data_IF_731140293870
#
_entry.id   IF_731140293870
#
_cell.length_a   1.000
_cell.length_b   1.000
_cell.length_c   1.000
_cell.angle_alpha   90.00
_cell.angle_beta   90.00
_cell.angle_gamma   90.00
#
_symmetry.space_group_name_H-M   'P 1'
#
loop_
_entity.id
_entity.type
_entity.pdbx_description
1 polymer ?
#
# COMPACT_ATOMS: atom_id res chain seq x y z
N UNK A 1 -13.82 -11.99 -14.15
CA UNK A 1 -14.62 -11.59 -12.84
C UNK A 1 -14.06 -12.91 -11.53
N UNK A 2 -13.78 -14.09 -12.17
CA UNK A 2 -13.58 -15.27 -10.61
C UNK A 2 -12.50 -14.65 -10.21
N UNK A 3 -11.16 -14.72 -10.63
CA UNK A 3 -9.93 -13.82 -9.87
C UNK A 3 -9.85 -12.77 -9.27
N UNK A 4 -11.16 -11.57 -9.80
CA UNK A 4 -11.46 -10.53 -9.07
C UNK A 4 -12.14 -11.10 -7.53
N UNK A 5 -13.15 -11.86 -7.86
CA UNK A 5 -13.70 -12.44 -6.63
C UNK A 5 -12.88 -13.21 -5.14
N UNK A 6 -12.03 -14.12 -6.17
CA UNK A 6 -10.91 -14.78 -5.20
C UNK A 6 -9.66 -13.80 -4.50
N UNK A 7 -9.27 -13.11 -5.33
CA UNK A 7 -8.90 -11.57 -4.87
C UNK A 7 -9.38 -10.67 -3.86
N UNK A 8 -10.77 -10.74 -4.46
CA UNK A 8 -11.24 -9.69 -3.43
C UNK A 8 -11.35 -10.73 -1.66
N UNK A 9 -12.07 -11.54 -1.93
CA UNK A 9 -12.34 -12.62 -1.08
C UNK A 9 -11.20 -12.94 -0.01
N UNK A 10 -9.92 -12.76 -0.76
CA UNK A 10 -8.47 -12.67 0.22
C UNK A 10 -9.03 -11.78 1.20
N UNK A 11 -9.16 -10.27 0.40
CA UNK A 11 -8.96 -9.08 1.07
C UNK A 11 -9.67 -8.53 2.63
N UNK A 12 -11.06 -8.82 1.95
CA UNK A 12 -12.17 -9.40 3.59
C UNK A 12 -11.87 -10.16 3.82
N UNK A 13 -10.94 -11.69 4.12
CA UNK A 13 -11.00 -12.49 5.16
C UNK A 13 -9.41 -11.89 5.83
N UNK A 14 -8.87 -11.33 5.07
CA UNK A 14 -7.55 -10.11 5.84
C UNK A 14 -8.28 -9.61 7.03
N UNK A 15 -9.12 -8.62 6.65
CA UNK A 15 -10.18 -8.01 7.51
C UNK A 15 -10.62 -8.64 8.77
N UNK A 16 -11.07 -9.93 8.59
CA UNK A 16 -12.30 -10.70 9.30
C UNK A 16 -11.07 -11.34 10.08
N UNK A 17 -9.82 -12.01 9.89
CA UNK A 17 -8.83 -12.60 10.54
C UNK A 17 -7.75 -11.37 11.73
N UNK A 18 -7.90 -10.46 10.74
CA UNK A 18 -6.34 -9.76 11.53
C UNK A 18 -6.54 -8.41 11.56
N UNK A 19 -8.09 -7.93 11.67
CA UNK A 19 -8.76 -6.60 12.02
C UNK A 19 -8.57 -5.48 10.36
N UNK A 20 -8.53 -4.01 10.42
CA UNK A 20 -8.81 -3.56 9.97
C UNK A 20 -7.61 -2.80 9.09
N UNK A 21 -6.43 -3.11 10.06
CA UNK A 21 -4.70 -2.71 9.35
C UNK A 21 -4.67 -3.61 8.06
N UNK A 22 -4.65 -5.25 8.78
CA UNK A 22 -4.59 -6.01 7.85
C UNK A 22 -5.29 -6.16 6.33
N UNK A 23 -6.62 -5.57 6.49
CA UNK A 23 -7.89 -5.21 5.05
C UNK A 23 -7.17 -3.99 4.50
N UNK A 24 -6.67 -3.13 5.11
CA UNK A 24 -6.12 -2.20 4.53
C UNK A 24 -4.71 -1.77 3.78
N UNK A 25 -4.07 -3.38 4.36
CA UNK A 25 -2.12 -3.17 4.01
C UNK A 25 -2.78 -4.15 2.70
N UNK A 26 -3.89 -5.10 2.59
CA UNK A 26 -4.32 -6.40 1.73
C UNK A 26 -4.80 -5.21 0.10
N UNK A 27 -5.79 -4.62 0.83
CA UNK A 27 -6.24 -3.06 -0.51
C UNK A 27 -5.31 -2.64 -0.90
N UNK A 28 -3.76 -2.16 -0.05
CA UNK A 28 -2.92 -1.29 -0.82
C UNK A 28 -2.27 -2.18 -1.58
N UNK A 29 -2.10 -2.82 -1.20
CA UNK A 29 -0.77 -4.33 -1.85
C UNK A 29 -1.48 -4.25 -2.87
N UNK A 30 -2.90 -4.39 -3.49
CA UNK A 30 -3.37 -5.14 -4.54
C UNK A 30 -3.27 -3.91 -5.55
N UNK A 31 -3.71 -2.74 -4.69
CA UNK A 31 -3.84 -1.54 -5.81
C UNK A 31 -2.49 -0.79 -6.32
N UNK A 32 -1.33 -1.36 -5.49
CA UNK A 32 0.20 -1.01 -5.64
C UNK A 32 0.37 -1.96 -6.77
N UNK A 33 -0.38 -3.41 -6.99
CA UNK A 33 0.67 -4.36 -7.42
C UNK A 33 -0.19 -3.99 -9.45
N UNK A 34 -1.70 -3.28 -9.12
CA UNK A 34 -2.19 -2.89 -10.37
C UNK A 34 -1.40 -1.97 -10.90
N UNK A 35 -0.98 -0.47 -9.95
CA UNK A 35 -0.47 0.59 -10.34
C UNK A 35 1.01 0.27 -11.21
N UNK A 36 1.99 -0.96 -10.43
CA UNK A 36 3.17 -1.15 -10.92
C UNK A 36 3.04 -1.88 -12.68
N UNK A 37 1.74 -2.24 -13.29
CA UNK A 37 2.04 -2.30 -13.93
C UNK A 37 1.52 -2.05 -15.54
N UNK A 38 0.86 -0.69 -14.72
CA UNK A 38 0.33 0.24 -15.83
C UNK A 38 1.57 1.38 -15.92
N UNK A 39 1.18 2.05 -17.20
CA UNK A 39 2.10 3.65 -17.38
C UNK A 39 0.75 4.60 -17.42
N UNK A 40 0.77 6.06 -17.30
CA UNK A 40 -0.03 7.15 -17.41
C UNK A 40 -1.53 6.82 -17.37
N UNK A 41 -1.68 5.87 -16.41
CA UNK A 41 -2.97 5.42 -16.18
C UNK A 41 -3.31 4.86 -17.25
N UNK A 42 -2.70 4.12 -18.21
CA UNK A 42 -3.02 3.42 -19.42
C UNK A 42 -3.07 1.62 -18.99
N UNK A 43 -4.08 1.11 -19.15
CA UNK A 43 -4.14 -0.36 -18.72
C UNK A 43 -5.54 -1.24 -19.97
N UNK A 44 -6.00 -1.98 -20.10
CA UNK A 44 -6.60 -2.57 -20.26
C UNK A 44 -7.76 -2.69 -20.18
N UNK A 45 -9.23 -3.18 -20.81
CA UNK A 45 -10.53 -3.42 -19.13
C UNK A 45 -10.43 -4.47 -18.71
N UNK A 46 -11.40 -4.57 -17.70
CA UNK A 46 -11.22 -5.71 -17.29
C UNK A 46 -12.04 -6.60 -17.89
N UNK A 47 -13.19 -6.59 -18.32
CA UNK A 47 -14.25 -7.48 -19.08
C UNK A 47 -13.49 -7.28 -20.67
N UNK A 48 -12.54 -8.52 -20.81
CA UNK A 48 -12.12 -8.43 -22.32
C UNK A 48 -12.60 -9.30 -23.45
N UNK A 49 -13.19 -9.27 -24.49
CA UNK A 49 -13.91 -10.06 -25.81
C UNK A 49 -12.89 -10.46 -26.63
N UNK A 50 -11.37 -10.16 -26.37
CA UNK A 50 -10.00 -10.36 -27.92
C UNK A 50 -9.05 -10.19 -27.08
N UNK A 51 -8.87 -11.64 -26.93
CA UNK A 51 -7.70 -12.20 -26.24
C UNK A 51 -6.90 -13.55 -26.84
N UNK A 52 -6.04 -13.61 -27.08
CA UNK A 52 -5.21 -14.79 -27.89
C UNK A 52 -5.06 -16.01 -27.40
N UNK A 53 -4.97 -16.10 -26.12
CA UNK A 53 -4.86 -16.81 -25.03
C UNK A 53 -5.73 -16.85 -23.37
N UNK A 54 -6.28 -17.58 -23.33
CA UNK A 54 -7.13 -18.02 -21.87
C UNK A 54 -5.95 -17.53 -20.78
N UNK A 55 -4.88 -18.23 -21.10
CA UNK A 55 -3.74 -17.54 -19.95
C UNK A 55 -3.27 -15.54 -19.98
N UNK A 56 -3.31 -15.35 -21.24
CA UNK A 56 -3.32 -13.91 -20.83
C UNK A 56 -4.29 -12.85 -19.92
N UNK A 57 -5.55 -13.68 -19.55
CA UNK A 57 -5.99 -13.16 -18.19
C UNK A 57 -5.83 -13.42 -17.01
N UNK A 58 -4.63 -14.13 -16.91
CA UNK A 58 -3.96 -14.34 -15.58
C UNK A 58 -3.45 -13.03 -15.05
N UNK A 59 -3.61 -11.94 -15.12
CA UNK A 59 -2.62 -10.57 -14.66
C UNK A 59 -3.09 -9.69 -13.85
N UNK A 60 -2.46 -8.69 -13.26
CA UNK A 60 -2.81 -7.72 -12.56
C UNK A 60 -4.40 -6.96 -13.08
N UNK A 61 -4.72 -7.04 -13.93
CA UNK A 61 -5.96 -6.76 -14.51
C UNK A 61 -7.19 -7.15 -13.64
N UNK A 62 -7.12 -8.89 -13.57
CA UNK A 62 -8.46 -9.55 -13.75
C UNK A 62 -7.95 -10.10 -12.44
N UNK A 63 -6.84 -9.95 -11.40
CA UNK A 63 -7.03 -9.76 -10.06
C UNK A 63 -6.98 -8.72 -8.93
N UNK A 64 -6.14 -7.91 -9.27
CA UNK A 64 -5.72 -6.89 -8.30
C UNK A 64 -6.65 -5.45 -8.21
N UNK A 65 -6.86 -4.87 -9.97
CA UNK A 65 -7.67 -4.11 -10.25
C UNK A 65 -9.10 -4.57 -10.56
N UNK A 66 -9.24 -5.67 -10.61
CA UNK A 66 -10.20 -5.78 -10.11
C UNK A 66 -11.12 -6.26 -8.89
N UNK A 67 -10.14 -6.72 -7.79
CA UNK A 67 -10.42 -6.77 -6.50
C UNK A 67 -10.55 -5.41 -6.20
N UNK A 68 -10.12 -4.70 -6.46
CA UNK A 68 -10.25 -3.36 -6.09
C UNK A 68 -11.41 -2.56 -6.33
N UNK A 69 -11.97 -2.74 -7.94
CA UNK A 69 -12.89 -1.82 -8.12
C UNK A 69 -14.30 -2.98 -7.21
N UNK A 70 -14.70 -3.77 -7.23
CA UNK A 70 -15.04 -4.70 -6.11
C UNK A 70 -14.97 -4.02 -4.77
N UNK A 71 -14.22 -3.71 -4.20
CA UNK A 71 -13.93 -2.70 -3.06
C UNK A 71 -14.80 -1.63 -3.39
N UNK A 72 -14.65 -1.10 -4.05
CA UNK A 72 -15.40 0.61 -4.25
C UNK A 72 -16.63 0.69 -4.42
N UNK A 73 -16.86 -0.50 -5.16
CA UNK A 73 -18.85 -0.82 -5.29
C UNK A 73 -18.69 -1.39 -4.11
N UNK A 74 -18.79 -2.22 -3.39
CA UNK A 74 -18.78 -2.40 -2.02
C UNK A 74 -19.19 -1.49 -0.95
N UNK A 75 -17.99 -0.04 -1.06
CA UNK A 75 -18.29 0.96 -0.16
C UNK A 75 -19.14 1.77 -0.82
N UNK A 76 -19.63 2.06 -2.24
CA UNK A 76 -20.92 3.11 -2.92
C UNK A 76 -21.70 2.08 -2.81
N UNK A 77 -21.90 0.97 -2.55
CA UNK A 77 -23.59 0.41 -2.33
C UNK A 77 -23.53 0.08 -0.80
N UNK A 78 -22.81 0.14 -0.09
CA UNK A 78 -22.80 -0.45 1.01
C UNK A 78 -23.12 -1.91 1.67
N UNK A 79 -22.42 -2.31 2.76
CA UNK A 79 -22.04 -3.84 2.94
C UNK A 79 -23.83 -4.64 2.29
N UNK A 80 -24.91 -4.55 3.54
CA UNK A 80 -25.88 -5.02 2.79
C UNK A 80 -26.65 -5.43 1.89
N UNK A 81 -26.41 -4.08 0.83
CA UNK A 81 -27.31 -3.84 -0.47
C UNK A 81 -25.80 -4.94 -1.24
N UNK A 82 -24.68 -4.41 -1.02
CA UNK A 82 -23.58 -4.93 -1.94
C UNK A 82 -23.72 -6.84 -1.68
N UNK A 83 -23.97 -7.06 -0.39
CA UNK A 83 -23.72 -8.94 -0.23
C UNK A 83 -25.20 -9.52 -0.75
N UNK A 84 -25.84 -8.95 -0.48
CA UNK A 84 -27.29 -9.35 -1.06
C UNK A 84 -27.45 -9.48 -2.43
N UNK A 85 -26.95 -8.37 -3.00
CA UNK A 85 -26.50 -8.19 -4.43
C UNK A 85 -25.64 -9.62 -5.21
N UNK A 86 -24.48 -9.99 -4.75
CA UNK A 86 -23.30 -11.62 -4.72
C UNK A 86 -24.29 -12.27 -4.25
N UNK A 87 -24.87 -12.57 -3.40
CA UNK A 87 -26.07 -14.00 -2.98
C UNK A 87 -26.76 -13.97 -4.49
N UNK A 88 -27.40 -12.96 -5.11
CA UNK A 88 -28.70 -13.17 -6.10
C UNK A 88 -28.24 -13.68 -7.56
N UNK A 89 -26.67 -12.97 -7.77
CA UNK A 89 -26.24 -12.94 -8.41
C UNK A 89 -25.20 -14.75 -8.60
N UNK A 90 -25.07 -15.32 -7.29
CA UNK A 90 -24.23 -16.35 -7.21
C UNK A 90 -25.92 -17.26 -7.09
N UNK A 91 -26.61 -17.39 -6.76
CA UNK A 91 -27.93 -18.32 -6.68
C UNK A 91 -28.14 -18.48 -7.87
N UNK A 92 -28.54 -17.26 -8.84
CA UNK A 92 -29.29 -16.86 -10.07
C UNK A 92 -28.21 -17.91 -11.14
N UNK A 93 -26.80 -17.81 -11.05
CA UNK A 93 -26.15 -18.40 -11.98
C UNK A 93 -25.71 -19.37 -11.21
N UNK A 94 -26.08 -20.29 -10.75
CA UNK A 94 -25.60 -21.24 -9.79
C UNK A 94 -25.42 -22.70 -10.64
N UNK A 95 -24.61 -23.47 -11.29
CA UNK A 95 -23.75 -24.03 -12.76
C UNK A 95 -24.07 -23.61 -13.82
N UNK A 96 -24.17 -22.40 -13.74
CA UNK A 96 -24.11 -21.70 -14.94
C UNK A 96 -23.05 -21.08 -15.06
N UNK A 97 -22.81 -19.81 -16.61
CA UNK A 97 -21.85 -19.73 -16.71
C UNK A 97 -22.29 -18.09 -16.31
N UNK A 98 -21.66 -17.10 -15.24
CA UNK A 98 -21.83 -15.51 -14.94
C UNK A 98 -21.03 -14.96 -15.53
N UNK A 99 -21.66 -14.00 -16.15
CA UNK A 99 -21.09 -12.77 -16.34
C UNK A 99 -20.66 -11.69 -15.77
N UNK A 100 -20.33 -10.64 -16.33
CA UNK A 100 -20.18 -8.92 -15.88
C UNK A 100 -21.62 -8.54 -15.85
N UNK A 101 -22.45 -8.46 -16.74
CA UNK A 101 -23.64 -7.88 -16.96
C UNK A 101 -24.82 -8.29 -15.96
N UNK A 102 -24.43 -9.61 -15.93
CA UNK A 102 -25.76 -10.26 -14.85
C UNK A 102 -25.36 -10.05 -13.33
N UNK A 103 -24.21 -9.82 -12.84
CA UNK A 103 -23.75 -8.57 -11.71
C UNK A 103 -24.47 -7.36 -11.75
N UNK A 104 -24.04 -7.10 -12.50
CA UNK A 104 -25.15 -5.95 -12.77
C UNK A 104 -26.04 -5.51 -12.60
N UNK A 105 -26.89 -6.71 -13.25
CA UNK A 105 -28.48 -6.76 -12.88
C UNK A 105 -28.61 -7.19 -12.04
N UNK A 106 -28.05 -8.12 -11.22
CA UNK A 106 -28.33 -8.12 -9.61
C UNK A 106 -28.67 -7.06 -8.87
N UNK A 107 -27.35 -6.19 -9.01
CA UNK A 107 -26.73 -4.94 -8.21
C UNK A 107 -28.08 -3.88 -8.56
N UNK A 108 -28.62 -3.57 -9.46
CA UNK A 108 -29.77 -2.98 -9.84
C UNK A 108 -30.85 -3.24 -9.21
N UNK A 109 -31.41 -5.03 -9.37
CA UNK A 109 -32.53 -5.12 -8.37
C UNK A 109 -32.67 -5.52 -7.39
N UNK A 110 -31.50 -5.39 -6.62
CA UNK A 110 -31.41 -5.14 -4.79
C UNK A 110 -31.30 -3.87 -4.78
N UNK A 111 -30.74 -2.88 -5.66
CA UNK A 111 -30.70 -1.17 -5.33
C UNK A 111 -32.01 -0.75 -5.92
N UNK A 112 -32.55 -0.81 -6.73
CA UNK A 112 -33.34 0.02 -7.27
C UNK A 112 -32.59 1.21 -8.42
N UNK A 113 -31.38 1.25 -8.43
CA UNK A 113 -30.00 2.24 -8.93
C UNK A 113 -29.89 1.71 -10.34
N UNK A 114 -29.51 2.37 -11.08
CA UNK A 114 -28.56 2.62 -12.52
C UNK A 114 -27.69 2.10 -12.22
N UNK A 115 -26.93 0.98 -12.04
CA UNK A 115 -25.48 0.78 -12.28
C UNK A 115 -24.39 0.50 -13.69
N UNK A 116 -25.34 1.08 -14.85
CA UNK A 116 -24.49 0.93 -15.97
C UNK A 116 -22.98 1.60 -16.30
N UNK A 117 -23.16 3.03 -15.65
CA UNK A 117 -22.37 3.86 -15.88
C UNK A 117 -21.09 3.65 -14.90
N UNK A 118 -21.32 2.86 -14.13
CA UNK A 118 -20.09 2.29 -12.71
C UNK A 118 -19.67 1.21 -13.85
N UNK A 119 -20.27 0.21 -14.39
CA UNK A 119 -19.48 -0.92 -14.92
C UNK A 119 -18.69 -0.44 -16.15
N UNK A 120 -19.58 0.29 -17.08
CA UNK A 120 -19.22 1.30 -18.35
C UNK A 120 -18.08 1.58 -18.10
N UNK A 121 -17.38 2.35 -16.91
CA UNK A 121 -16.12 3.12 -16.55
C UNK A 121 -15.26 1.69 -16.37
N UNK A 122 -15.58 0.90 -15.71
CA UNK A 122 -14.65 0.26 -14.53
C UNK A 122 -14.29 -1.54 -14.75
N UNK A 123 -15.63 -1.83 -16.46
CA UNK A 123 -15.23 -2.83 -16.22
C UNK A 123 -15.06 -3.27 -17.95
N UNK A 124 -15.90 -2.07 -18.38
CA UNK A 124 -15.49 -2.25 -20.46
C UNK A 124 -15.35 -1.19 -20.95
N UNK A 125 -14.01 -0.30 -19.99
CA UNK A 125 -13.36 0.57 -20.36
C UNK A 125 -12.37 0.55 -19.81
N UNK A 126 -10.91 0.96 -20.50
CA UNK A 126 -9.50 0.89 -19.69
C UNK A 126 -9.05 2.01 -19.25
N UNK A 127 -8.16 2.02 -18.06
CA UNK A 127 -7.29 3.03 -17.80
C UNK A 127 -7.41 3.22 -16.11
N UNK A 128 -6.98 4.09 -15.44
CA UNK A 128 -7.80 4.51 -13.96
C UNK A 128 -7.11 5.89 -14.16
N UNK A 129 -8.21 6.93 -13.40
CA UNK A 129 -6.82 8.41 -13.25
C UNK A 129 -5.90 8.83 -12.28
N UNK A 130 -5.14 9.28 -12.73
CA UNK A 130 -4.42 10.13 -12.12
C UNK A 130 -4.91 11.81 -11.43
N UNK A 131 -5.19 11.50 -10.36
CA UNK A 131 -4.97 12.99 -9.72
C UNK A 131 -4.43 13.87 -9.13
N UNK A 132 -3.62 14.93 -9.57
CA UNK A 132 -3.09 15.72 -9.30
C UNK A 132 -3.43 17.15 -7.84
N UNK A 133 -3.37 17.08 -7.24
CA UNK A 133 -4.35 18.01 -5.91
C UNK A 133 -3.41 18.90 -5.95
N UNK A 134 -4.08 19.94 -5.13
CA UNK A 134 -3.53 21.24 -4.89
C UNK A 134 -4.27 21.80 -3.78
N UNK A 135 -3.48 22.14 -2.91
CA UNK A 135 -4.33 22.67 -1.74
C UNK A 135 -4.31 24.37 -1.17
N UNK A 136 -5.01 25.31 -1.47
CA UNK A 136 -5.14 26.14 -1.27
C UNK A 136 -5.87 26.99 0.05
N UNK A 137 -5.64 27.45 0.87
CA UNK A 137 -6.52 28.10 2.09
C UNK A 137 -6.14 29.89 2.20
N UNK A 138 -7.46 30.34 1.74
CA UNK A 138 -7.73 32.17 1.79
C UNK A 138 -8.58 32.48 1.94
N UNK A 139 -8.79 33.98 2.44
CA UNK A 139 -10.08 34.39 3.08
C UNK A 139 -10.99 33.87 3.72
N UNK A 140 -10.89 32.40 4.51
CA UNK A 140 -12.01 31.71 5.40
C UNK A 140 -12.13 30.64 4.71
N UNK A 141 -11.74 30.67 3.20
CA UNK A 141 -11.88 29.12 2.51
C UNK A 141 -10.51 28.17 1.75
N UNK A 142 -11.31 26.80 2.13
CA UNK A 142 -10.11 26.11 1.74
C UNK A 142 -10.65 25.55 0.46
N UNK A 143 -9.57 25.40 -0.76
CA UNK A 143 -9.31 25.50 -1.92
C UNK A 143 -9.01 24.17 -1.88
N UNK A 144 -9.81 22.95 -2.97
CA UNK A 144 -9.15 22.00 -4.12
C UNK A 144 -8.84 22.10 -5.33
N UNK A 145 -7.78 22.60 -5.48
CA UNK A 145 -7.98 22.21 -7.57
C UNK A 145 -7.32 20.81 -8.02
N UNK A 146 -8.09 20.13 -8.78
CA UNK A 146 -8.10 18.58 -9.18
C UNK A 146 -8.10 18.76 -10.19
N UNK A 147 -6.86 18.10 -11.04
CA UNK A 147 -7.01 17.69 -12.36
C UNK A 147 -6.76 16.00 -12.71
N UNK A 148 -6.68 15.57 -13.22
CA UNK A 148 -6.91 14.22 -14.10
C UNK A 148 -6.06 14.34 -14.80
N UNK A 149 -4.82 13.77 -14.63
CA UNK A 149 -3.64 13.99 -15.26
C UNK A 149 -3.54 12.61 -16.28
N UNK A 150 -4.18 11.44 -15.84
CA UNK A 150 -4.21 10.70 -17.01
C UNK A 150 -3.68 10.80 -18.76
N UNK A 151 -3.12 9.41 -19.06
CA UNK A 151 -3.37 9.97 -20.85
C UNK A 151 -4.57 10.37 -21.95
N UNK A 152 -3.84 11.09 -22.74
CA UNK A 152 -5.54 11.54 -23.26
C UNK A 152 -6.32 10.60 -23.62
N UNK A 153 -5.34 9.45 -23.80
CA UNK A 153 -6.26 8.51 -24.57
C UNK A 153 -7.33 7.55 -23.77
N UNK A 154 -7.25 8.16 -22.20
CA UNK A 154 -7.85 7.47 -21.29
C UNK A 154 -9.00 7.95 -20.65
N UNK A 155 -10.27 7.53 -20.94
CA UNK A 155 -11.44 8.69 -20.45
C UNK A 155 -10.88 9.74 -19.20
N UNK A 156 -12.00 10.35 -19.08
CA UNK A 156 -12.31 11.23 -17.64
C UNK A 156 -12.70 10.60 -16.92
N UNK A 157 -12.43 10.36 -15.74
CA UNK A 157 -13.31 9.39 -15.27
C UNK A 157 -14.65 10.17 -13.62
N UNK A 158 -15.31 9.86 -13.79
CA UNK A 158 -16.17 9.92 -13.08
C UNK A 158 -16.30 9.61 -11.08
N UNK A 159 -15.70 10.52 -10.29
CA UNK A 159 -15.18 9.88 -9.40
C UNK A 159 -15.95 10.60 -7.90
N UNK A 160 -16.90 9.73 -7.47
CA UNK A 160 -18.08 10.03 -5.86
C UNK A 160 -16.94 9.58 -5.17
N UNK A 161 -15.73 10.87 -4.43
CA UNK A 161 -15.16 10.55 -3.03
C UNK A 161 -15.59 10.89 -2.07
N UNK A 162 -14.68 11.25 -0.86
CA UNK A 162 -15.14 11.90 -0.06
C UNK A 162 -13.64 12.76 0.70
N UNK A 163 -14.08 13.89 1.33
CA UNK A 163 -12.70 14.44 1.89
C UNK A 163 -13.12 14.36 3.42
N UNK A 164 -11.86 14.36 3.93
CA UNK A 164 -12.14 14.37 5.77
C UNK A 164 -11.06 16.01 5.93
N UNK A 165 -11.94 16.57 6.48
CA UNK A 165 -10.80 18.15 7.45
C UNK A 165 -11.19 17.71 8.66
N UNK A 166 -10.19 17.97 9.19
CA UNK A 166 -9.28 18.01 10.12
C UNK A 166 -8.92 18.98 10.78
N UNK A 167 -9.54 19.71 12.03
CA UNK A 167 -9.83 21.22 12.50
C UNK A 167 -9.48 20.99 14.16
N UNK A 168 -9.28 22.08 14.56
CA UNK A 168 -8.85 22.27 16.42
C UNK A 168 -10.74 21.71 16.98
N UNK A 169 -11.93 21.97 16.23
CA UNK A 169 -13.11 21.47 16.36
C UNK A 169 -13.64 19.98 16.51
N UNK A 170 -12.80 19.29 15.75
CA UNK A 170 -12.92 17.72 15.04
C UNK A 170 -12.88 17.32 13.82
N UNK A 171 -13.61 16.49 13.31
CA UNK A 171 -12.87 15.84 12.07
C UNK A 171 -14.75 16.39 11.27
N UNK A 172 -14.64 16.72 9.98
CA UNK A 172 -15.55 17.22 9.20
C UNK A 172 -15.73 16.60 7.40
N UNK A 173 -16.78 15.64 7.29
CA UNK A 173 -16.69 15.17 6.25
C UNK A 173 -17.43 15.77 5.32
N UNK A 174 -16.69 15.85 3.86
CA UNK A 174 -17.22 16.36 2.76
C UNK A 174 -17.38 15.63 1.42
N UNK A 175 -18.68 15.28 0.76
CA UNK A 175 -18.74 14.67 -0.40
C UNK A 175 -18.39 15.60 -1.70
N UNK A 176 -17.95 15.05 -2.67
CA UNK A 176 -17.27 15.56 -3.79
C UNK A 176 -17.51 14.63 -5.14
N UNK A 177 -18.04 15.22 -6.23
CA UNK A 177 -17.98 14.49 -7.34
C UNK A 177 -17.15 15.32 -8.34
N UNK A 178 -16.04 14.31 -8.60
CA UNK A 178 -15.34 14.61 -9.96
C UNK A 178 -15.48 14.28 -11.08
N UNK A 179 -15.91 14.74 -11.94
CA UNK A 179 -16.36 14.56 -13.38
C UNK A 179 -15.48 15.29 -14.65
N UNK A 180 -14.64 16.51 -14.53
CA UNK A 180 -14.07 16.55 -15.51
C UNK A 180 -12.72 16.81 -15.46
N UNK A 181 -11.80 17.16 -16.64
CA UNK A 181 -10.41 16.53 -16.05
C UNK A 181 -9.63 18.09 -15.29
N UNK A 182 -10.09 18.97 -15.17
CA UNK A 182 -9.58 19.72 -14.45
C UNK A 182 -11.08 20.44 -13.60
N UNK A 183 -11.04 20.47 -12.02
CA UNK A 183 -12.10 21.26 -11.42
C UNK A 183 -11.47 21.59 -9.88
N UNK A 184 -12.59 22.63 -9.42
CA UNK A 184 -12.31 23.44 -8.61
C UNK A 184 -13.43 23.23 -7.43
N UNK A 185 -13.04 22.62 -6.14
CA UNK A 185 -13.95 22.61 -5.10
C UNK A 185 -14.05 23.69 -3.44
N UNK A 186 -14.55 24.08 -3.01
CA UNK A 186 -14.51 25.68 -2.46
C UNK A 186 -15.18 25.03 -1.10
N UNK A 187 -14.22 25.21 0.52
CA UNK A 187 -15.33 24.69 1.16
C UNK A 187 -15.10 26.08 2.33
N UNK A 188 -15.94 26.70 3.20
CA UNK A 188 -15.88 27.51 4.08
C UNK A 188 -15.47 27.01 5.13
N UNK A 189 -14.39 27.43 5.93
CA UNK A 189 -13.70 27.25 7.14
C UNK A 189 -13.03 28.73 7.79
N UNK A 190 -13.40 28.66 8.92
CA UNK A 190 -12.76 30.14 9.98
C UNK A 190 -11.20 30.11 9.70
N UNK A 191 -10.92 28.84 9.85
CA UNK A 191 -9.17 29.07 9.98
C UNK A 191 -9.04 27.30 9.42
N UNK A 192 -7.53 27.76 8.72
CA UNK A 192 -7.16 26.15 7.99
C UNK A 192 -7.57 25.22 8.57
N UNK A 193 -7.62 24.40 7.82
CA UNK A 193 -7.75 22.91 8.79
C UNK A 193 -6.68 22.28 8.78
N UNK A 194 -5.96 22.00 10.08
CA UNK A 194 -5.26 20.72 10.27
C UNK A 194 -4.65 20.32 9.73
N UNK A 195 -5.32 19.85 8.88
CA UNK A 195 -5.05 18.67 8.06
C UNK A 195 -6.51 18.05 6.95
N UNK A 196 -6.11 17.61 5.96
CA UNK A 196 -6.79 17.28 5.38
C UNK A 196 -6.58 15.79 4.34
N UNK A 197 -7.52 14.51 4.53
CA UNK A 197 -7.63 13.38 3.96
C UNK A 197 -8.64 13.02 3.05
N UNK A 198 -8.02 13.22 1.74
CA UNK A 198 -8.68 12.98 0.56
C UNK A 198 -8.91 11.14 0.22
N UNK A 199 -9.98 11.18 0.15
CA UNK A 199 -10.45 10.03 0.17
C UNK A 199 -10.00 8.87 1.16
N UNK A 200 -10.82 9.57 2.62
CA UNK A 200 -10.35 8.71 3.70
C UNK A 200 -10.66 7.06 3.58
N UNK A 201 -12.02 6.85 2.74
CA UNK A 201 -12.43 4.87 3.23
C UNK A 201 -11.28 4.01 1.85
N UNK A 202 -10.11 4.85 0.93
CA UNK A 202 -9.47 4.76 0.11
C UNK A 202 -9.54 3.47 -1.11
N UNK A 203 -10.86 4.44 -1.44
CA UNK A 203 -11.62 3.44 -2.92
C UNK A 203 -11.55 4.16 -3.89
N UNK A 204 -10.32 4.95 -4.40
CA UNK A 204 -10.09 5.59 -5.61
C UNK A 204 -9.03 4.36 -6.29
N UNK A 205 -9.70 3.88 -7.58
CA UNK A 205 -9.22 3.07 -8.16
C UNK A 205 -8.06 3.72 -9.26
N UNK A 206 -6.96 4.32 -8.73
CA UNK A 206 -6.04 5.22 -9.31
C UNK A 206 -4.75 5.82 -8.16
N UNK A 207 -4.15 6.62 -8.97
CA UNK A 207 -3.58 7.00 -8.30
C UNK A 207 -3.61 8.40 -7.81
N UNK A 208 -2.85 9.05 -6.95
CA UNK A 208 -2.95 10.90 -6.43
C UNK A 208 -1.60 10.96 -5.85
N UNK A 209 -1.33 12.17 -6.74
CA UNK A 209 -0.42 13.24 -6.82
C UNK A 209 -0.39 14.50 -5.69
N UNK A 210 -0.17 13.79 -4.43
CA UNK A 210 -0.71 14.46 -3.18
C UNK A 210 0.00 15.61 -2.69
N UNK A 211 -0.35 16.76 -3.07
CA UNK A 211 1.21 18.23 -2.72
C UNK A 211 0.86 18.12 -1.07
N UNK A 212 1.51 17.41 -0.32
CA UNK A 212 1.28 17.46 1.06
C UNK A 212 2.86 17.99 1.19
N UNK A 213 2.73 19.24 2.14
CA UNK A 213 4.30 19.58 3.23
C UNK A 213 4.38 18.15 4.19
N UNK A 214 5.56 18.09 4.96
CA UNK A 214 5.75 17.33 5.64
C UNK A 214 5.45 17.59 7.05
N UNK A 215 4.94 18.47 7.29
CA UNK A 215 3.96 18.80 8.65
C UNK A 215 2.32 18.12 8.16
N UNK A 216 1.79 18.24 6.71
CA UNK A 216 0.77 17.03 7.00
C UNK A 216 0.94 15.93 6.97
N UNK A 217 2.25 15.03 6.71
CA UNK A 217 2.62 14.01 6.36
C UNK A 217 2.98 13.25 8.00
N UNK A 218 3.24 14.25 9.01
CA UNK A 218 3.80 14.11 10.24
C UNK A 218 1.98 14.14 11.31
N UNK A 219 1.34 14.89 11.34
CA UNK A 219 0.10 14.66 11.68
C UNK A 219 -0.41 13.63 10.96
N UNK A 220 -0.87 13.29 9.66
CA UNK A 220 -1.28 12.14 8.87
C UNK A 220 -1.07 10.65 9.79
N UNK A 221 0.10 10.70 10.21
CA UNK A 221 0.87 9.74 10.71
C UNK A 221 0.34 9.79 12.85
N UNK A 222 0.62 10.61 12.94
CA UNK A 222 0.11 11.04 14.24
C UNK A 222 -1.31 10.55 14.52
N UNK A 223 -2.34 11.31 13.68
CA UNK A 223 -3.74 11.54 13.98
C UNK A 223 -4.56 10.80 13.28
N UNK A 224 -3.99 9.93 11.94
CA UNK A 224 -5.07 9.08 11.30
C UNK A 224 -4.99 7.44 11.34
N UNK A 225 -5.15 7.33 12.07
CA UNK A 225 -4.21 5.69 12.66
C UNK A 225 -4.79 4.42 11.47
N UNK A 226 -4.94 4.81 9.99
CA UNK A 226 -5.09 3.57 8.76
C UNK A 226 -3.88 3.42 8.65
N UNK A 227 -3.67 1.95 8.08
CA UNK A 227 -2.47 1.61 7.27
C UNK A 227 -2.06 2.68 6.51
N UNK A 228 -3.26 2.74 5.54
CA UNK A 228 -2.92 3.40 4.13
C UNK A 228 -2.49 4.52 4.69
N UNK A 229 -2.74 5.44 5.39
CA UNK A 229 -2.29 6.91 5.98
C UNK A 229 -0.82 6.85 6.60
N UNK A 230 -0.50 6.03 7.36
CA UNK A 230 0.84 5.86 8.05
C UNK A 230 1.70 5.54 7.04
N UNK A 231 1.54 4.11 5.95
CA UNK A 231 2.73 4.05 4.81
C UNK A 231 2.72 4.85 4.24
N UNK A 232 1.99 5.62 3.75
CA UNK A 232 2.22 6.93 2.95
C UNK A 232 3.07 7.96 3.42
N UNK A 233 3.13 8.24 4.79
CA UNK A 233 3.98 9.26 5.80
C UNK A 233 5.06 8.44 5.51
N UNK A 234 4.97 7.59 5.99
CA UNK A 234 6.88 6.96 5.86
C UNK A 234 7.34 6.86 4.72
N UNK A 235 6.53 6.44 3.60
CA UNK A 235 7.14 6.62 1.99
C UNK A 235 7.66 8.13 2.11
N UNK A 236 6.64 8.54 2.27
CA UNK A 236 7.36 10.09 1.74
C UNK A 236 8.45 10.66 2.88
N UNK A 237 8.54 10.35 3.86
CA UNK A 237 9.95 10.57 4.74
C UNK A 237 11.12 9.11 4.69
N UNK A 238 11.38 8.66 3.78
CA UNK A 238 11.55 7.48 3.40
C UNK A 238 12.82 7.97 1.74
N UNK A 239 12.16 9.00 1.02
CA UNK A 239 12.10 9.91 -0.43
C UNK A 239 12.43 11.39 -0.20
N UNK A 240 12.54 11.91 1.05
CA UNK A 240 12.83 13.28 1.69
C UNK A 240 13.38 13.13 2.96
N UNK A 241 14.52 12.43 2.95
CA UNK A 241 15.41 12.68 3.77
C UNK A 241 15.72 14.19 4.97
N UNK A 242 15.33 14.30 5.78
CA UNK A 242 15.74 15.58 6.74
C UNK A 242 15.61 15.39 8.01
N UNK A 243 15.88 16.09 9.07
CA UNK A 243 15.63 15.86 10.59
C UNK A 243 14.03 15.84 10.79
N UNK A 244 13.53 16.50 10.20
CA UNK A 244 11.89 15.95 10.69
C UNK A 244 11.35 14.51 10.54
N UNK A 245 11.60 13.95 8.70
CA UNK A 245 11.46 12.80 8.17
C UNK A 245 11.83 11.66 9.20
N UNK A 246 13.07 12.29 9.95
CA UNK A 246 13.50 10.93 10.63
C UNK A 246 13.04 10.95 12.02
N UNK A 247 13.14 12.15 12.32
CA UNK A 247 11.75 12.34 13.94
C UNK A 247 10.29 10.65 13.30
N UNK A 248 9.70 11.00 11.80
CA UNK A 248 8.93 10.49 11.80
C UNK A 248 9.15 8.76 12.14
N UNK A 249 10.35 8.48 10.69
CA UNK A 249 10.70 7.41 10.99
C UNK A 249 11.40 6.82 12.31
N UNK A 250 11.89 7.52 12.95
CA UNK A 250 12.10 6.97 14.72
C UNK A 250 10.77 6.84 15.29
N UNK A 251 9.57 7.73 15.16
CA UNK A 251 8.20 7.52 15.75
C UNK A 251 8.01 6.17 15.96
N UNK A 252 8.23 5.84 14.08
CA UNK A 252 7.47 4.37 13.10
C UNK A 252 7.95 3.33 13.53
N UNK A 253 9.42 2.92 14.63
CA UNK A 253 9.72 2.11 14.92
C UNK A 253 9.23 1.24 15.87
N UNK A 254 8.11 2.10 16.41
CA UNK A 254 7.03 1.53 17.56
C UNK A 254 5.81 1.24 16.86
N UNK A 255 5.66 1.46 15.55
CA UNK A 255 4.42 0.79 14.61
C UNK A 255 3.38 -0.73 15.37
N UNK A 256 2.41 -0.41 15.01
CA UNK A 256 2.17 -1.68 15.51
C UNK A 256 1.81 -2.93 14.22
N UNK A 257 2.40 -2.33 13.11
CA UNK A 257 2.62 -3.04 12.08
C UNK A 257 3.58 -3.35 11.51
N UNK A 258 4.00 -4.92 11.47
CA UNK A 258 5.85 -5.18 11.14
C UNK A 258 6.27 -4.66 10.01
N UNK A 259 5.88 -4.14 8.59
CA UNK A 259 6.06 -3.62 7.55
C UNK A 259 6.46 -2.05 7.44
N UNK A 260 5.37 -1.59 8.61
CA UNK A 260 5.47 -0.05 8.76
C UNK A 260 7.28 -0.13 9.87
N UNK A 261 7.17 -0.84 10.98
CA UNK A 261 8.48 -0.81 11.63
C UNK A 261 9.65 -1.17 10.83
N UNK A 262 9.84 -2.61 9.91
CA UNK A 262 10.63 -2.55 9.11
C UNK A 262 11.42 -1.76 7.27
N UNK A 263 10.34 -0.79 7.24
CA UNK A 263 10.19 0.40 6.42
C UNK A 263 10.96 1.13 7.26
N UNK A 264 11.05 1.89 8.44
CA UNK A 264 11.17 2.57 9.08
C UNK A 264 12.89 2.49 9.53
N UNK A 265 13.27 1.37 9.71
CA UNK A 265 14.04 0.81 10.06
C UNK A 265 15.18 0.94 9.08
N UNK A 266 14.55 0.68 7.53
CA UNK A 266 15.67 1.00 6.21
C UNK A 266 15.56 2.27 6.20
N UNK A 267 14.99 3.19 6.46
CA UNK A 267 14.95 4.65 6.40
C UNK A 267 16.14 5.28 7.17
N UNK A 268 16.41 4.50 8.08
CA UNK A 268 17.36 5.44 9.34
C UNK A 268 18.79 4.98 8.57
N UNK A 269 19.64 5.91 8.68
CA UNK A 269 21.31 5.64 8.31
C UNK A 269 22.25 5.61 9.98
N UNK A 270 22.30 4.18 10.06
CA UNK A 270 23.49 4.49 11.73
C UNK A 270 24.69 4.57 11.52
N UNK A 271 24.98 5.06 10.02
CA UNK A 271 26.42 5.86 9.74
C UNK A 271 26.62 7.18 10.52
N UNK A 272 25.22 7.99 10.64
CA UNK A 272 25.04 9.35 11.21
C UNK A 272 24.94 8.89 12.61
N UNK A 273 25.99 9.36 12.95
CA UNK A 273 25.88 9.69 14.57
C UNK A 273 24.85 10.09 15.42
N UNK A 274 24.37 11.26 14.85
CA UNK A 274 22.64 11.64 15.83
C UNK A 274 22.00 11.15 15.54
N UNK A 275 21.52 10.12 14.43
CA UNK A 275 20.45 9.37 14.21
C UNK A 275 21.19 8.18 14.75
N UNK A 276 22.23 7.33 15.03
CA UNK A 276 22.62 5.81 15.64
C UNK A 276 22.64 6.66 16.96
N UNK A 277 23.34 7.37 17.63
CA UNK A 277 22.67 7.79 19.39
C UNK A 277 21.18 7.50 19.90
N UNK A 278 20.54 8.14 18.66
CA UNK A 278 18.91 7.97 19.36
C UNK A 278 18.07 6.57 19.41
N UNK A 279 19.17 5.68 18.22
CA UNK A 279 17.81 4.81 18.10
C UNK A 279 18.52 3.43 18.62
N UNK A 280 20.21 3.50 18.02
CA UNK A 280 20.88 2.00 18.49
C UNK A 280 20.61 0.92 19.30
N UNK A 281 19.87 1.67 20.52
CA UNK A 281 19.29 0.16 21.23
C UNK A 281 17.91 -0.47 21.30
N UNK A 282 17.12 0.79 20.55
CA UNK A 282 15.73 -0.14 20.27
C UNK A 282 16.55 -0.71 18.60
N UNK A 283 17.10 -0.65 17.64
CA UNK A 283 17.77 -1.39 16.22
C UNK A 283 17.90 -2.97 16.84
N UNK A 284 19.04 -2.61 17.92
CA UNK A 284 19.54 -3.94 18.59
C UNK A 284 18.69 -4.88 19.52
N UNK A 285 17.45 -4.08 19.92
CA UNK A 285 16.87 -4.66 20.61
C UNK A 285 15.58 -5.49 19.55
N UNK A 286 14.89 -4.55 18.21
CA UNK A 286 14.64 -5.24 17.74
C UNK A 286 15.07 -6.23 16.50
N UNK A 287 16.62 -6.34 16.59
CA UNK A 287 17.46 -7.41 16.07
C UNK A 287 17.11 -8.67 16.17
N UNK A 288 16.99 -8.56 17.50
CA UNK A 288 17.23 -9.99 18.41
C UNK A 288 15.98 -10.53 19.10
N UNK A 289 15.06 -9.38 19.33
CA UNK A 289 13.60 -9.54 20.04
C UNK A 289 12.44 -9.37 19.24
N UNK A 290 12.19 -8.41 18.15
CA UNK A 290 10.88 -7.91 17.62
C UNK A 290 10.02 -9.73 17.37
N UNK A 291 9.02 -9.50 17.46
CA UNK A 291 8.06 -11.16 17.26
C UNK A 291 8.39 -11.55 15.52
N UNK A 292 8.34 -10.16 15.00
CA UNK A 292 8.12 -10.82 13.17
C UNK A 292 9.93 -10.71 13.03
N UNK A 293 9.98 -11.80 11.86
CA UNK A 293 11.33 -12.38 11.20
C UNK A 293 11.84 -10.89 10.56
N UNK A 294 10.77 -10.73 9.82
CA UNK A 294 10.82 -9.56 8.66
C UNK A 294 11.40 -8.37 9.52
N UNK A 295 11.39 -7.66 10.69
CA UNK A 295 11.93 -6.75 11.50
C UNK A 295 13.02 -7.23 11.87
N UNK A 296 13.62 -8.50 11.89
CA UNK A 296 14.43 -9.04 12.85
C UNK A 296 15.47 -8.96 11.70
N UNK A 297 14.78 -9.28 10.55
CA UNK A 297 15.96 -9.13 8.94
C UNK A 297 16.60 -7.73 9.00
N UNK A 298 15.35 -6.45 8.92
CA UNK A 298 15.59 -5.47 8.92
C UNK A 298 16.75 -4.70 9.62
N UNK A 299 16.51 -5.39 10.73
CA UNK A 299 17.46 -4.42 11.46
C UNK A 299 18.90 -5.13 11.77
N UNK A 300 19.22 -5.94 11.57
CA UNK A 300 19.89 -7.17 11.17
C UNK A 300 20.84 -6.18 9.84
N UNK A 301 20.37 -5.65 8.94
CA UNK A 301 20.54 -5.42 7.82
C UNK A 301 21.32 -3.64 8.14
N UNK A 302 20.31 -3.13 8.73
CA UNK A 302 20.98 -1.75 8.68
C UNK A 302 22.13 -1.71 10.30
N UNK A 303 22.07 -2.77 10.83
CA UNK A 303 23.47 -2.84 11.88
C UNK A 303 24.84 -3.48 11.38
N UNK A 304 24.43 -4.30 9.78
CA UNK A 304 25.52 -4.35 8.95
C UNK A 304 26.02 -3.17 8.06
N UNK A 305 25.06 -2.73 7.70
CA UNK A 305 25.04 -1.14 6.77
C UNK A 305 25.81 -0.23 7.26
N UNK A 306 25.98 -0.34 8.48
CA UNK A 306 26.64 0.36 9.45
C UNK A 306 28.02 0.52 9.35
N UNK A 307 28.05 -0.86 9.19
CA UNK A 307 29.82 -1.06 8.78
C UNK A 307 30.43 -1.56 10.60
N UNK A 308 30.05 -1.33 11.84
CA UNK A 308 30.67 -1.43 12.75
C UNK A 308 30.49 -2.84 13.40
N UNK A 309 31.60 -3.13 13.50
CA UNK A 309 32.69 -4.83 13.94
C UNK A 309 31.88 -5.08 15.42
N UNK A 310 31.42 -4.22 16.44
CA UNK A 310 30.70 -4.32 17.22
C UNK A 310 29.52 -5.39 17.26
N UNK A 311 28.50 -4.56 16.26
CA UNK A 311 27.44 -5.71 16.00
C UNK A 311 27.37 -7.07 15.49
N UNK A 312 28.82 -7.29 15.43
CA UNK A 312 29.09 -9.27 14.80
C UNK A 312 28.37 -10.05 15.59
N UNK A 313 28.41 -9.93 16.92
CA UNK A 313 27.48 -11.01 17.46
C UNK A 313 26.48 -11.11 17.96
N UNK A 314 25.79 -9.78 17.70
CA UNK A 314 24.12 -10.09 17.17
C UNK A 314 23.94 -10.85 15.78
N UNK A 315 24.78 -10.19 14.81
CA UNK A 315 24.47 -10.75 13.46
C UNK A 315 24.82 -12.31 14.02
N UNK A 316 25.71 -12.63 14.09
CA UNK A 316 25.65 -14.33 14.06
C UNK A 316 24.70 -15.01 14.62
N UNK A 317 24.37 -14.37 15.96
CA UNK A 317 23.13 -15.14 16.25
C UNK A 317 21.89 -15.27 15.53
N UNK A 318 21.81 -15.00 14.47
CA UNK A 318 20.70 -14.43 13.60
C UNK A 318 20.88 -15.77 12.69
N UNK A 319 22.42 -16.18 12.55
CA UNK A 319 22.78 -17.01 11.55
C UNK A 319 22.41 -18.61 12.18
N UNK A 320 21.70 -18.27 13.44
CA UNK A 320 21.61 -19.91 14.02
C UNK A 320 19.50 -19.88 14.26
N UNK A 321 19.30 -18.87 13.54
CA UNK A 321 17.64 -19.06 13.05
C UNK A 321 17.02 -20.05 12.24
N UNK A 322 15.96 -20.06 12.36
CA UNK A 322 15.23 -21.18 11.10
C UNK A 322 14.49 -20.10 10.32
N UNK A 323 14.50 -18.86 10.29
CA UNK A 323 13.96 -18.17 9.06
C UNK A 323 14.98 -18.25 7.85
N UNK A 324 14.61 -18.16 7.03
CA UNK A 324 15.52 -17.92 6.00
C UNK A 324 15.66 -16.49 5.68
N UNK A 325 14.67 -15.52 5.48
CA UNK A 325 14.97 -13.83 5.78
C UNK A 325 16.07 -13.32 6.41
N UNK A 326 16.33 -13.90 7.55
CA UNK A 326 17.15 -13.78 8.86
C UNK A 326 18.32 -14.41 8.46
N UNK A 327 18.54 -15.48 8.01
CA UNK A 327 20.07 -16.03 7.74
C UNK A 327 20.19 -15.13 6.47
N UNK A 328 19.08 -14.77 5.81
CA UNK A 328 20.21 -13.88 4.48
C UNK A 328 20.52 -12.48 4.96
N UNK A 329 19.73 -11.92 5.53
CA UNK A 329 19.71 -10.26 6.48
C UNK A 329 21.81 -10.66 6.97
N UNK A 330 21.49 -11.92 7.90
CA UNK A 330 23.14 -11.99 8.96
C UNK A 330 24.09 -12.49 7.61
N UNK A 331 23.65 -13.07 6.66
CA UNK A 331 24.61 -13.38 5.37
C UNK A 331 25.30 -11.52 5.03
N UNK A 332 24.39 -10.87 4.75
CA UNK A 332 24.56 -9.76 3.99
C UNK A 332 25.28 -8.44 5.05
N UNK A 333 24.67 -8.84 5.98
CA UNK A 333 25.50 -7.84 7.19
C UNK A 333 26.97 -8.19 7.16
N UNK A 334 27.33 -9.74 7.70
CA UNK A 334 28.61 -10.36 7.82
C UNK A 334 29.04 -9.87 6.65
N UNK A 335 28.77 -9.87 5.37
CA UNK A 335 29.25 -9.42 4.04
C UNK A 335 30.44 -7.82 4.02
N UNK A 336 29.25 -7.17 4.81
CA UNK A 336 29.44 -5.65 4.79
C UNK A 336 30.61 -5.29 5.89
N UNK A 337 30.35 -6.10 7.19
CA UNK A 337 31.43 -5.82 8.12
C UNK A 337 32.93 -6.88 7.74
N UNK A 338 32.61 -8.05 8.08
CA UNK A 338 33.74 -8.77 7.60
C UNK A 338 34.01 -9.63 6.61
N UNK A 339 33.65 -9.19 5.12
CA UNK A 339 33.61 -9.75 4.28
C UNK A 339 34.47 -11.11 3.97
N UNK A 340 35.59 -11.33 4.93
CA UNK A 340 36.49 -12.50 4.99
C UNK A 340 35.82 -13.59 5.63
N UNK A 341 34.90 -13.68 6.66
CA UNK A 341 33.82 -14.07 7.13
C UNK A 341 32.93 -15.14 6.89
N UNK A 342 32.38 -14.39 5.81
CA UNK A 342 30.87 -14.96 4.67
C UNK A 342 31.33 -16.27 4.51
N UNK A 343 32.27 -16.87 3.58
CA UNK A 343 32.51 -18.43 3.79
C UNK A 343 32.26 -19.32 4.45
N UNK A 344 33.18 -18.85 5.80
CA UNK A 344 32.56 -19.51 7.01
C UNK A 344 31.57 -19.30 7.36
N UNK A 345 31.32 -18.53 7.50
CA UNK A 345 29.25 -18.37 7.78
C UNK A 345 28.36 -19.23 6.94
N UNK A 346 28.59 -19.28 5.78
CA UNK A 346 27.92 -19.83 4.64
C UNK A 346 27.90 -21.55 5.10
N UNK A 347 29.14 -21.94 5.18
CA UNK A 347 29.69 -23.43 5.62
C UNK A 347 29.16 -23.73 6.94
N UNK A 348 28.82 -22.70 7.75
CA UNK A 348 27.89 -23.02 9.19
C UNK A 348 26.65 -23.01 9.10
N UNK A 349 25.79 -23.07 7.93
CA UNK A 349 23.76 -23.41 7.74
C UNK A 349 23.95 -24.62 7.68
N UNK A 350 22.91 -24.97 7.59
CA UNK A 350 22.72 -26.54 7.48
C UNK A 350 22.62 -26.92 5.91
N UNK A 351 21.98 -28.26 5.60
CA UNK A 351 22.23 -28.21 4.53
C UNK A 351 20.61 -28.01 3.90
N UNK A 352 19.73 -27.61 4.17
CA UNK A 352 18.51 -27.15 3.57
C UNK A 352 18.48 -25.35 3.56
N UNK A 353 19.15 -24.86 4.46
CA UNK A 353 18.85 -23.75 4.23
C UNK A 353 20.28 -23.52 3.47
N UNK A 354 21.38 -23.84 3.26
CA UNK A 354 22.07 -23.64 1.83
C UNK A 354 21.23 -23.81 0.57
N UNK A 355 20.59 -24.95 0.69
CA UNK A 355 19.98 -25.53 -0.69
C UNK A 355 18.89 -24.64 -0.93
N UNK A 356 18.22 -23.87 -0.15
CA UNK A 356 16.88 -23.03 -0.14
C UNK A 356 17.84 -21.58 -0.46
N UNK A 357 18.54 -21.13 -0.28
CA UNK A 357 19.12 -19.95 -0.02
C UNK A 357 20.46 -19.99 -1.27
N UNK A 358 20.31 -20.79 -1.83
CA UNK A 358 21.90 -21.08 -3.02
C UNK A 358 21.87 -19.92 -4.15
N UNK A 359 20.62 -19.52 -4.45
CA UNK A 359 20.49 -18.31 -5.73
C UNK A 359 20.95 -17.23 -4.77
N UNK A 360 20.28 -17.02 -3.65
CA UNK A 360 20.81 -15.52 -2.36
C UNK A 360 22.30 -15.11 -2.74
N UNK A 361 22.90 -17.30 -2.37
CA UNK A 361 24.73 -17.35 -2.05
C UNK A 361 25.06 -16.84 -3.30
N UNK A 362 25.05 -17.37 -4.09
CA UNK A 362 25.49 -16.86 -5.70
C UNK A 362 25.55 -15.61 -5.67
N UNK A 363 24.08 -14.76 -6.27
CA UNK A 363 24.43 -13.77 -6.03
C UNK A 363 24.99 -12.52 -5.19
N UNK A 364 25.17 -12.67 -3.73
CA UNK A 364 25.89 -12.08 -2.58
C UNK A 364 27.31 -12.83 -3.08
N UNK A 365 27.93 -13.44 -3.51
CA UNK A 365 29.67 -13.92 -3.64
C UNK A 365 29.86 -13.04 -4.97
N UNK A 366 28.96 -12.63 -5.90
CA UNK A 366 29.25 -12.31 -7.45
C UNK A 366 29.56 -10.22 -7.02
N UNK A 367 28.36 -10.19 -6.58
CA UNK A 367 28.83 -8.58 -6.82
C UNK A 367 29.47 -8.20 -5.35
N UNK A 368 30.56 -8.37 -5.87
CA UNK A 368 32.10 -6.91 -5.42
C UNK A 368 31.76 -5.77 -4.42
#
# INVERSE_FOLDING_TARGET
MNESFATFGEVIWRGHDGGQDKEDKSRFEKLQSYLRSTKNGISPTLARFHYNDKEDMFDNISYSKGSVILYALKNQMGDAAFYKSLQKYLTDNAHKTGETHQLRLAMEEITGKDWSPYFNQWYYQGGHPILNIQYTYENGTQKLAIKQMQDVSVQTFTLPLSIDFYTANGKETKTILINQRAQEFSFPFEQKPDFIDFDPAKILVGEVIDNKTMSDYTYQYQNVPTYYNRIKAIGYALHNKNTETTKLLIEALNDKEEDLRAAAIQGLDLTDPSIKNSVEAKIISMAQQDPTTKVRASALVALGNSGNHKYLPIIEKGLKEQSYAVLSASLLAIKKIVPSKLNKSIESLDSEAKAYLAPFIKQLKEKR
#
